data_IF_367234606941
#
_entry.id   IF_367234606941
#
_cell.length_a   1.000
_cell.length_b   1.000
_cell.length_c   1.000
_cell.angle_alpha   90.00
_cell.angle_beta   90.00
_cell.angle_gamma   90.00
#
_symmetry.space_group_name_H-M   'P 1'
#
loop_
_entity.id
_entity.type
_entity.pdbx_description
1 polymer ?
#
# COMPACT_ATOMS: atom_id res chain seq x y z
N UNK A 1 35.62 14.40 -7.97
CA UNK A 1 35.65 13.98 -9.63
C UNK A 1 34.92 12.81 -9.74
N UNK A 2 33.58 12.89 -10.53
CA UNK A 2 33.51 11.37 -10.38
C UNK A 2 32.96 10.94 -11.95
N UNK A 3 33.48 9.21 -11.92
CA UNK A 3 33.79 8.68 -13.21
C UNK A 3 32.74 9.33 -14.37
N UNK A 4 32.51 9.65 -15.48
CA UNK A 4 31.39 9.96 -16.44
C UNK A 4 31.36 8.81 -17.07
N UNK A 5 30.04 8.35 -16.82
CA UNK A 5 29.34 6.80 -17.32
C UNK A 5 29.45 6.49 -16.35
N UNK A 6 29.91 6.33 -14.98
CA UNK A 6 29.87 5.32 -14.28
C UNK A 6 28.02 5.05 -13.51
N UNK A 7 28.04 3.97 -13.59
CA UNK A 7 26.59 3.69 -12.63
C UNK A 7 26.28 3.70 -11.39
N UNK A 8 25.87 4.27 -10.75
CA UNK A 8 25.93 4.53 -9.18
C UNK A 8 24.39 4.30 -8.20
N UNK A 9 24.58 2.96 -7.89
CA UNK A 9 23.00 2.69 -7.09
C UNK A 9 23.44 3.28 -5.63
N UNK A 10 22.45 3.78 -5.13
CA UNK A 10 22.34 4.26 -3.64
C UNK A 10 20.51 4.09 -3.39
N UNK A 11 21.12 3.13 -2.73
CA UNK A 11 19.70 2.41 -1.58
C UNK A 11 19.47 3.54 -0.23
N UNK A 12 18.12 4.05 -0.55
CA UNK A 12 17.57 4.71 0.80
C UNK A 12 16.16 4.10 0.96
N UNK A 13 16.64 3.35 2.50
CA UNK A 13 15.50 3.16 3.27
C UNK A 13 14.43 3.97 3.66
N UNK A 14 13.49 4.23 3.70
CA UNK A 14 12.40 4.92 4.26
C UNK A 14 11.38 4.09 5.24
N UNK A 15 12.15 4.01 6.16
CA UNK A 15 10.75 3.73 7.31
C UNK A 15 9.82 3.95 7.43
N UNK A 16 8.39 3.97 7.07
CA UNK A 16 7.52 4.79 7.88
C UNK A 16 6.10 3.47 7.87
N UNK A 17 5.78 3.72 8.89
CA UNK A 17 4.27 2.95 9.52
C UNK A 17 3.00 3.07 7.92
N UNK A 18 1.99 2.40 8.14
CA UNK A 18 1.12 3.01 7.58
C UNK A 18 0.69 3.71 6.21
N UNK A 19 1.55 3.50 5.48
CA UNK A 19 1.60 4.15 4.15
C UNK A 19 0.33 3.51 3.35
N UNK A 20 -0.33 5.10 2.86
CA UNK A 20 -1.33 4.11 2.20
C UNK A 20 -1.86 5.94 1.01
N UNK A 21 -2.17 5.53 0.03
CA UNK A 21 -1.85 6.56 -1.44
C UNK A 21 -1.04 6.42 -2.42
N UNK A 22 -1.56 7.74 -2.77
CA UNK A 22 -0.33 8.08 -4.47
C UNK A 22 0.94 8.93 -3.45
N UNK A 23 2.04 8.57 -3.85
CA UNK A 23 3.19 9.35 -3.56
C UNK A 23 4.06 9.62 -4.37
N UNK A 24 4.43 10.97 -4.51
CA UNK A 24 5.30 11.69 -5.70
C UNK A 24 6.79 11.46 -4.99
N UNK A 25 7.95 10.81 -5.68
CA UNK A 25 9.11 11.24 -5.13
C UNK A 25 10.24 11.98 -5.97
N UNK A 26 10.81 12.52 -5.63
CA UNK A 26 11.84 13.60 -6.44
C UNK A 26 13.10 13.42 -5.71
N UNK A 27 13.90 13.36 -6.70
CA UNK A 27 15.39 12.99 -6.55
C UNK A 27 15.97 14.38 -7.05
N UNK A 28 17.14 15.14 -6.47
CA UNK A 28 18.02 15.72 -7.37
C UNK A 28 19.23 15.44 -7.15
N UNK A 29 19.79 14.99 -8.10
CA UNK A 29 21.40 14.14 -8.87
C UNK A 29 21.94 15.68 -8.69
N UNK A 30 23.20 16.03 -8.44
CA UNK A 30 24.27 16.82 -8.43
C UNK A 30 25.36 16.09 -9.23
N UNK A 31 25.55 16.36 -10.68
CA UNK A 31 26.62 15.33 -11.44
C UNK A 31 28.10 15.55 -10.58
N UNK A 32 28.16 16.70 -10.05
CA UNK A 32 30.00 16.88 -9.70
C UNK A 32 30.98 18.29 -10.37
N UNK A 33 29.95 18.64 -11.35
CA UNK A 33 30.66 19.19 -11.94
C UNK A 33 29.98 20.05 -13.04
N UNK A 34 30.17 21.65 -13.19
CA UNK A 34 29.60 22.70 -14.01
C UNK A 34 28.01 23.33 -13.48
N UNK A 35 28.47 22.78 -12.01
CA UNK A 35 26.74 23.19 -11.37
C UNK A 35 25.87 22.42 -11.78
N UNK A 36 25.89 21.25 -12.59
CA UNK A 36 24.40 21.07 -12.77
C UNK A 36 23.27 19.87 -12.22
N UNK A 37 22.61 20.58 -11.46
CA UNK A 37 21.49 19.52 -10.73
C UNK A 37 20.41 18.95 -12.14
N UNK A 38 20.80 17.72 -11.73
CA UNK A 38 19.69 16.71 -12.69
C UNK A 38 18.45 16.55 -11.55
N UNK A 39 16.70 16.55 -12.02
CA UNK A 39 15.86 16.74 -11.46
C UNK A 39 14.88 15.49 -11.55
N UNK A 40 14.25 14.24 -11.30
CA UNK A 40 13.89 13.04 -11.67
C UNK A 40 12.46 13.21 -10.69
N UNK A 41 11.66 12.96 -11.31
CA UNK A 41 10.11 12.45 -10.40
C UNK A 41 9.50 11.60 -10.89
N UNK A 42 9.15 10.50 -10.12
CA UNK A 42 8.15 9.31 -10.38
C UNK A 42 6.76 9.42 -9.52
N UNK A 43 6.01 8.37 -9.41
CA UNK A 43 4.88 8.50 -8.68
C UNK A 43 4.14 7.59 -8.59
N UNK A 44 4.36 6.51 -7.18
CA UNK A 44 3.48 4.74 -6.75
C UNK A 44 2.50 5.31 -6.02
N UNK A 45 1.97 4.06 -6.24
CA UNK A 45 1.19 3.95 -5.32
C UNK A 45 1.19 3.32 -3.54
N UNK A 46 0.29 3.45 -2.75
CA UNK A 46 0.94 2.09 -1.51
C UNK A 46 -0.07 1.48 -0.94
N UNK A 47 -0.61 0.39 -1.28
CA UNK A 47 -1.51 -0.26 -0.85
C UNK A 47 -0.80 -0.98 -0.04
N UNK A 48 -1.60 -0.50 1.61
CA UNK A 48 -1.17 -1.65 2.78
C UNK A 48 -2.66 -2.87 2.69
N UNK A 49 -2.19 -4.07 1.79
CA UNK A 49 -2.29 -5.17 1.45
C UNK A 49 -2.91 -6.09 2.34
N UNK A 50 -1.97 -5.99 3.89
CA UNK A 50 -2.22 -6.55 5.15
C UNK A 50 -4.09 -6.20 5.73
N UNK A 51 -4.35 -4.94 5.75
CA UNK A 51 -5.39 -4.50 5.91
C UNK A 51 -6.29 -4.17 5.28
N UNK A 52 -6.01 -4.63 3.91
CA UNK A 52 -7.40 -4.20 3.25
C UNK A 52 -7.59 -5.90 3.12
N UNK A 53 -7.02 -6.60 2.99
CA UNK A 53 -7.54 -8.29 3.34
C UNK A 53 -7.81 -8.15 4.42
N UNK A 54 -7.29 -8.47 5.52
CA UNK A 54 -7.91 -8.35 6.81
C UNK A 54 -9.47 -7.74 6.74
N UNK A 55 -9.60 -6.94 6.50
CA UNK A 55 -11.04 -6.17 6.54
C UNK A 55 -12.22 -7.19 5.22
N UNK A 56 -11.52 -7.48 3.88
CA UNK A 56 -12.08 -7.93 3.14
C UNK A 56 -12.50 -9.77 3.96
N UNK A 57 -11.55 -10.18 4.40
CA UNK A 57 -11.81 -11.33 5.53
C UNK A 57 -12.92 -11.54 6.19
N UNK A 58 -13.00 -10.48 7.26
CA UNK A 58 -13.72 -10.28 8.36
C UNK A 58 -15.27 -9.68 7.71
N UNK A 59 -15.29 -8.82 6.66
CA UNK A 59 -16.18 -8.86 5.87
C UNK A 59 -17.19 -10.24 5.56
N UNK A 60 -16.55 -10.81 4.59
CA UNK A 60 -16.54 -12.73 4.62
C UNK A 60 -17.35 -12.98 5.60
N UNK A 61 -16.22 -13.10 6.80
CA UNK A 61 -16.70 -13.76 8.08
C UNK A 61 -17.97 -13.04 8.54
N UNK A 62 -18.39 -12.02 8.58
CA UNK A 62 -19.82 -11.25 8.94
C UNK A 62 -20.85 -12.30 8.21
N UNK A 63 -20.71 -11.91 7.00
CA UNK A 63 -21.70 -12.43 5.90
C UNK A 63 -21.87 -14.12 6.18
N UNK A 64 -20.71 -14.56 5.85
CA UNK A 64 -21.25 -15.66 6.37
C UNK A 64 -21.61 -16.48 7.57
N UNK A 65 -21.04 -15.58 8.60
CA UNK A 65 -21.96 -16.00 10.10
C UNK A 65 -23.64 -15.49 10.28
N UNK A 66 -23.73 -14.50 9.23
CA UNK A 66 -25.43 -14.08 9.54
C UNK A 66 -26.14 -15.05 8.71
N UNK A 67 -25.53 -15.64 7.37
CA UNK A 67 -26.39 -16.36 6.93
C UNK A 67 -26.19 -17.54 7.18
N UNK A 68 -25.27 -18.00 7.74
CA UNK A 68 -25.43 -19.29 8.64
C UNK A 68 -26.41 -19.51 9.74
N UNK A 69 -26.60 -18.57 10.87
CA UNK A 69 -27.50 -18.25 11.91
C UNK A 69 -28.86 -17.88 11.14
N UNK A 70 -29.16 -17.44 10.35
CA UNK A 70 -30.47 -17.02 9.38
C UNK A 70 -30.87 -18.32 8.79
N UNK A 71 -29.94 -19.43 8.26
CA UNK A 71 -30.42 -20.76 7.85
C UNK A 71 -30.28 -21.92 9.06
N UNK A 72 -29.93 -21.50 9.88
CA UNK A 72 -30.38 -22.67 11.29
C UNK A 72 -31.64 -22.23 12.37
N UNK A 73 -31.47 -21.11 12.29
CA UNK A 73 -32.84 -20.80 13.24
C UNK A 73 -34.05 -20.61 12.33
N UNK A 74 -34.52 -21.79 12.02
CA UNK A 74 -35.92 -21.64 11.57
C UNK A 74 -37.20 -21.38 12.48
N UNK A 75 -37.23 -19.75 12.55
CA UNK A 75 -38.11 -19.10 13.01
C UNK A 75 -39.60 -19.81 13.53
N UNK A 76 -39.66 -21.24 14.29
CA UNK A 76 -41.00 -21.52 14.51
C UNK A 76 -41.77 -20.23 15.26
N UNK A 77 -42.21 -20.12 14.76
CA UNK A 77 -43.96 -18.90 15.07
C UNK A 77 -44.88 -19.92 15.80
N UNK A 78 -44.54 -19.69 17.10
CA UNK A 78 -45.50 -20.28 18.35
C UNK A 78 -47.19 -19.81 17.56
N UNK A 79 -47.62 -20.13 16.72
CA UNK A 79 -49.00 -20.71 16.56
C UNK A 79 -49.73 -20.50 17.85
N UNK A 80 -50.94 -19.50 18.37
CA UNK A 80 -51.55 -19.79 19.88
C UNK A 80 -53.37 -19.84 19.34
#
# INVERSE_FOLDING_TARGET
FVLPASLRLREITWNREFLFGRYVVTARINRGYDDVIDEVTTSFWVLPWKIVGGIFIAFFIIIFSVRAFLRTFEFKRKDS
#
